data_IF_707695547274
#
_entry.id   IF_707695547274
#
_cell.length_a   1.000
_cell.length_b   1.000
_cell.length_c   1.000
_cell.angle_alpha   90.00
_cell.angle_beta   90.00
_cell.angle_gamma   90.00
#
_symmetry.space_group_name_H-M   'P 1'
#
loop_
_entity.id
_entity.type
_entity.pdbx_description
1 polymer ?
#
# COMPACT_ATOMS: atom_id res chain seq x y z
N UNK A 1 3.13 -17.93 17.09
CA UNK A 1 3.28 -16.22 17.50
C UNK A 1 4.24 -15.89 18.76
N UNK A 2 3.28 -16.34 20.29
CA UNK A 2 3.99 -15.98 21.00
C UNK A 2 5.36 -16.12 21.73
N UNK A 3 5.83 -17.50 20.99
CA UNK A 3 7.08 -18.07 21.08
C UNK A 3 8.59 -17.26 20.03
N UNK A 4 8.57 -16.55 19.29
CA UNK A 4 9.30 -16.19 18.37
C UNK A 4 9.22 -14.59 18.40
N UNK A 5 9.13 -13.68 19.29
CA UNK A 5 9.04 -12.72 19.80
C UNK A 5 8.34 -11.75 19.07
N UNK A 6 6.96 -11.12 18.96
CA UNK A 6 6.26 -10.75 18.42
C UNK A 6 6.51 -9.38 18.06
N UNK A 7 7.18 -9.23 16.63
CA UNK A 7 7.69 -7.97 16.44
C UNK A 7 7.69 -7.91 14.80
N UNK A 8 6.89 -7.66 14.09
CA UNK A 8 7.50 -6.78 12.78
C UNK A 8 8.53 -5.64 12.50
N UNK A 9 9.43 -6.15 11.64
CA UNK A 9 10.22 -5.45 11.12
C UNK A 9 9.13 -3.90 9.99
N UNK A 10 10.47 -2.84 9.89
CA UNK A 10 9.93 -1.59 9.87
C UNK A 10 11.37 -0.82 9.31
N UNK A 11 11.40 -0.08 8.15
CA UNK A 11 12.55 0.76 8.01
C UNK A 11 12.34 2.07 7.93
N UNK A 12 12.97 2.89 8.34
CA UNK A 12 12.92 4.58 7.86
C UNK A 12 14.09 4.85 7.41
N UNK A 13 13.66 5.01 5.78
CA UNK A 13 14.89 5.49 4.75
C UNK A 13 14.63 7.27 5.06
N UNK A 14 15.97 7.63 5.17
CA UNK A 14 15.90 8.88 5.43
C UNK A 14 16.60 9.83 3.95
N UNK A 15 16.03 10.75 2.86
CA UNK A 15 17.15 11.38 2.00
C UNK A 15 17.87 12.20 2.69
N UNK A 16 19.27 12.59 2.32
CA UNK A 16 19.84 13.68 2.77
C UNK A 16 19.43 14.94 2.25
N UNK A 17 19.24 15.89 3.34
CA UNK A 17 18.81 17.16 3.16
C UNK A 17 19.43 17.71 1.69
N UNK A 18 18.28 18.06 0.62
CA UNK A 18 18.86 18.96 -0.40
C UNK A 18 19.48 20.29 0.52
N UNK A 19 20.53 20.11 0.70
CA UNK A 19 21.06 21.54 1.63
C UNK A 19 21.22 22.45 0.23
N UNK A 20 20.44 23.87 -0.03
CA UNK A 20 20.40 24.69 -1.13
C UNK A 20 22.21 24.90 -1.00
N UNK A 21 22.68 24.74 -2.12
CA UNK A 21 24.27 25.93 -1.76
C UNK A 21 23.80 27.56 -1.78
N UNK A 22 24.96 27.46 -0.28
CA UNK A 22 24.87 29.18 -0.57
C UNK A 22 24.93 29.98 -1.43
N UNK A 23 24.15 30.66 -2.06
CA UNK A 23 24.32 31.27 -3.02
C UNK A 23 26.01 32.53 -3.48
N UNK A 24 26.48 31.58 -3.89
CA UNK A 24 28.21 32.53 -4.26
C UNK A 24 27.59 33.57 -4.06
N UNK A 25 27.91 34.87 -3.55
CA UNK A 25 27.64 36.45 -3.87
C UNK A 25 28.93 36.43 -4.16
N UNK A 26 28.95 36.57 -5.85
CA UNK A 26 30.59 37.36 -6.61
C UNK A 26 29.87 38.35 -6.01
N UNK A 27 30.47 39.16 -5.17
CA UNK A 27 30.83 40.48 -4.50
C UNK A 27 32.48 40.43 -4.57
N UNK A 28 32.74 40.58 -5.77
CA UNK A 28 33.54 41.04 -6.80
C UNK A 28 33.29 41.93 -7.95
N UNK A 29 32.45 42.93 -7.82
CA UNK A 29 33.11 43.85 -9.07
C UNK A 29 32.09 45.20 -8.72
N UNK A 30 32.85 46.44 -8.44
CA UNK A 30 32.92 47.18 -8.36
C UNK A 30 34.12 48.38 -8.11
N UNK A 31 35.13 48.79 -8.96
CA UNK A 31 35.71 50.13 -8.84
C UNK A 31 36.35 50.36 -10.53
N UNK A 32 35.71 50.79 -11.19
CA UNK A 32 36.01 51.76 -11.62
C UNK A 32 35.18 51.98 -13.21
N UNK A 33 34.51 52.98 -13.27
CA UNK A 33 33.82 53.56 -14.45
C UNK A 33 34.12 54.32 -15.24
N UNK A 34 34.05 54.71 -16.68
CA UNK A 34 34.14 55.80 -17.20
C UNK A 34 35.57 56.21 -17.92
N UNK A 35 34.97 55.77 -19.61
CA UNK A 35 35.82 56.54 -20.18
C UNK A 35 36.45 57.91 -20.57
N UNK A 36 37.22 57.92 -21.60
CA UNK A 36 37.42 58.50 -22.99
C UNK A 36 38.30 58.72 -23.35
N UNK A 37 38.73 59.03 -24.34
CA UNK A 37 39.64 58.74 -25.81
C UNK A 37 39.70 57.10 -26.40
N UNK A 38 39.76 57.46 -28.19
CA UNK A 38 40.21 58.70 -29.12
C UNK A 38 40.63 57.47 -30.07
N UNK A 39 40.54 57.39 -31.02
CA UNK A 39 40.91 57.19 -32.75
C UNK A 39 42.47 56.35 -33.19
N UNK A 40 42.25 56.13 -34.05
CA UNK A 40 43.28 55.68 -35.32
C UNK A 40 44.21 54.60 -34.66
N UNK A 41 43.92 53.48 -35.52
CA UNK A 41 44.36 53.35 -37.34
C UNK A 41 45.56 52.55 -37.37
N UNK A 42 45.26 51.75 -39.14
CA UNK A 42 46.44 50.95 -39.22
C UNK A 42 46.49 49.12 -38.57
N UNK A 43 46.36 47.86 -39.44
CA UNK A 43 46.45 47.95 -40.84
C UNK A 43 46.22 46.36 -41.24
N UNK A 44 45.58 46.37 -42.43
CA UNK A 44 45.83 44.74 -42.97
C UNK A 44 46.75 44.19 -43.78
N UNK A 45 46.43 42.49 -43.63
CA UNK A 45 47.30 41.77 -44.72
C UNK A 45 46.48 40.65 -44.57
N UNK A 46 45.50 39.87 -45.51
CA UNK A 46 45.62 39.34 -46.72
C UNK A 46 46.80 37.85 -46.26
N UNK A 47 45.94 36.89 -46.89
CA UNK A 47 46.50 35.78 -47.94
C UNK A 47 47.46 34.62 -47.48
N UNK A 48 46.85 33.31 -47.61
CA UNK A 48 46.60 32.59 -48.92
C UNK A 48 47.01 31.46 -48.81
N UNK A 49 45.92 30.40 -48.97
CA UNK A 49 46.00 29.22 -50.11
C UNK A 49 47.01 27.89 -49.68
N UNK A 50 46.82 26.05 -49.70
CA UNK A 50 47.05 25.78 -50.73
C UNK A 50 46.67 24.21 -50.71
N UNK A 51 46.40 23.75 -51.48
CA UNK A 51 45.54 22.71 -52.22
C UNK A 51 46.86 21.36 -52.47
N UNK A 52 45.86 20.17 -53.13
CA UNK A 52 46.74 19.36 -53.85
C UNK A 52 46.54 18.14 -52.64
N UNK A 53 45.93 16.61 -52.54
CA UNK A 53 45.20 16.10 -53.83
C UNK A 53 44.46 14.69 -54.08
N UNK A 54 43.79 14.44 -54.26
CA UNK A 54 42.87 13.18 -55.11
C UNK A 54 43.79 12.36 -56.02
N UNK A 55 43.47 11.23 -55.66
CA UNK A 55 43.35 9.93 -56.22
C UNK A 55 43.15 8.69 -56.12
N UNK A 56 41.50 8.19 -56.59
CA UNK A 56 40.86 7.16 -56.22
C UNK A 56 40.93 5.62 -56.51
N UNK A 57 40.76 4.62 -56.03
CA UNK A 57 40.64 3.25 -55.99
C UNK A 57 41.77 2.21 -55.42
N UNK A 58 41.55 1.71 -54.51
CA UNK A 58 41.99 0.31 -54.36
C UNK A 58 40.90 -0.46 -53.25
N UNK A 59 40.31 -1.55 -54.01
CA UNK A 59 40.08 -2.58 -52.68
C UNK A 59 40.52 -2.98 -51.58
N UNK A 60 39.67 -3.81 -51.11
CA UNK A 60 39.88 -5.24 -50.28
C UNK A 60 41.04 -5.21 -49.04
N UNK A 61 41.15 -5.26 -47.93
CA UNK A 61 42.21 -6.29 -47.06
C UNK A 61 40.82 -6.25 -45.87
N UNK A 62 39.82 -7.21 -45.27
CA UNK A 62 40.01 -7.50 -44.09
C UNK A 62 41.32 -6.90 -42.90
N UNK A 63 40.89 -6.53 -41.61
CA UNK A 63 41.41 -6.52 -40.70
C UNK A 63 41.12 -5.16 -39.35
N UNK A 64 41.00 -5.76 -38.70
CA UNK A 64 40.48 -4.63 -36.79
C UNK A 64 39.72 -4.24 -37.43
N UNK A 65 38.61 -4.37 -36.59
CA UNK A 65 37.68 -3.57 -35.13
C UNK A 65 38.38 -3.00 -34.38
N UNK A 66 38.64 -1.49 -34.88
CA UNK A 66 39.46 -0.58 -34.03
C UNK A 66 37.66 0.54 -33.41
N UNK A 67 37.18 -1.09 -32.22
CA UNK A 67 36.01 0.06 -31.23
C UNK A 67 36.94 1.01 -30.07
N UNK A 68 37.23 1.87 -30.33
CA UNK A 68 37.41 2.99 -29.93
C UNK A 68 36.54 2.79 -28.05
N UNK A 69 37.98 2.40 -27.91
CA UNK A 69 37.96 2.38 -26.31
C UNK A 69 37.67 3.54 -25.11
N UNK A 70 36.69 3.84 -25.21
CA UNK A 70 35.99 4.85 -24.34
C UNK A 70 36.82 4.71 -23.00
N UNK A 71 37.87 4.26 -22.74
CA UNK A 71 37.87 3.87 -21.12
C UNK A 71 37.90 5.29 -20.64
N UNK A 72 36.88 5.73 -20.16
CA UNK A 72 36.40 6.57 -18.73
C UNK A 72 36.39 5.37 -17.74
N UNK A 73 37.60 4.62 -17.58
CA UNK A 73 37.73 4.36 -16.30
C UNK A 73 37.53 5.31 -15.32
N UNK A 74 36.24 5.46 -14.91
CA UNK A 74 35.76 6.09 -13.74
C UNK A 74 36.65 5.81 -12.43
N UNK A 75 37.61 6.49 -11.47
CA UNK A 75 38.00 5.73 -10.48
C UNK A 75 36.97 5.16 -9.45
N UNK A 76 37.07 3.91 -9.37
CA UNK A 76 35.81 3.41 -8.65
C UNK A 76 36.17 2.99 -6.81
N UNK A 77 36.83 4.44 -6.85
CA UNK A 77 37.40 4.19 -4.59
C UNK A 77 37.50 5.63 -4.44
N UNK A 78 37.31 7.01 -5.34
CA UNK A 78 36.91 8.05 -4.96
C UNK A 78 35.74 7.45 -4.01
N UNK A 79 35.62 7.97 -2.19
CA UNK A 79 34.32 7.53 -1.62
C UNK A 79 33.78 8.99 -1.54
N UNK A 80 32.53 9.27 -2.14
CA UNK A 80 31.62 10.29 -2.36
C UNK A 80 31.77 10.95 -0.83
N UNK A 81 31.43 12.55 -1.00
CA UNK A 81 30.83 12.75 0.51
C UNK A 81 29.47 12.56 0.62
N UNK A 82 29.07 12.21 1.94
CA UNK A 82 27.62 11.80 2.28
C UNK A 82 27.20 12.21 3.50
N UNK A 83 26.46 13.06 3.46
CA UNK A 83 25.95 14.04 4.59
C UNK A 83 25.79 12.94 5.64
N UNK A 84 25.02 11.66 5.24
CA UNK A 84 24.89 10.72 6.57
C UNK A 84 25.93 10.06 7.44
N UNK A 85 27.24 10.26 6.70
CA UNK A 85 28.30 9.69 7.15
C UNK A 85 29.43 11.06 7.69
N UNK A 86 28.54 11.94 7.95
CA UNK A 86 29.69 13.51 8.47
C UNK A 86 28.82 13.88 10.27
N UNK A 87 29.74 14.48 11.43
CA UNK A 87 29.39 14.12 12.27
C UNK A 87 27.94 15.05 12.50
N UNK A 88 27.05 15.69 11.34
CA UNK A 88 26.52 16.42 11.36
C UNK A 88 25.04 15.27 11.51
N UNK A 89 25.25 14.93 9.96
CA UNK A 89 24.15 13.46 9.77
C UNK A 89 23.97 12.63 10.87
N UNK A 90 25.67 11.85 11.56
CA UNK A 90 25.16 11.27 12.30
C UNK A 90 24.48 11.82 13.78
N UNK A 91 24.38 12.88 14.00
CA UNK A 91 23.86 13.13 15.24
C UNK A 91 22.14 13.37 15.21
N UNK A 92 21.95 14.01 13.77
CA UNK A 92 20.39 14.28 13.50
C UNK A 92 19.90 12.30 13.25
N UNK A 93 20.98 11.18 13.24
CA UNK A 93 20.20 9.86 13.02
C UNK A 93 20.42 9.73 14.70
N UNK A 94 21.57 9.88 15.57
CA UNK A 94 21.82 9.84 17.00
C UNK A 94 20.47 10.15 17.81
N UNK A 95 19.51 11.55 17.08
CA UNK A 95 18.48 12.33 18.08
C UNK A 95 17.30 11.78 17.97
N UNK A 96 17.07 11.46 16.04
CA UNK A 96 15.94 9.97 15.78
C UNK A 96 16.29 8.78 16.37
N UNK A 97 16.70 8.00 16.21
CA UNK A 97 17.48 7.02 16.86
C UNK A 97 16.50 6.73 18.73
N UNK A 98 17.65 7.69 19.26
CA UNK A 98 17.30 7.71 20.79
C UNK A 98 15.61 7.99 21.10
N UNK A 99 14.95 8.83 19.95
CA UNK A 99 13.30 9.24 20.24
C UNK A 99 12.89 7.69 19.69
N UNK A 100 12.92 7.08 19.16
CA UNK A 100 12.23 6.00 18.37
C UNK A 100 12.48 4.67 19.54
N UNK A 101 13.66 4.62 19.91
CA UNK A 101 13.95 3.75 21.17
C UNK A 101 13.42 4.16 22.45
N UNK A 102 12.85 5.52 22.65
CA UNK A 102 12.17 5.83 23.50
C UNK A 102 10.90 5.43 23.65
N UNK A 103 9.90 4.53 22.49
CA UNK A 103 8.70 4.52 22.33
C UNK A 103 8.31 3.30 22.86
N UNK A 104 7.71 2.80 24.15
CA UNK A 104 7.45 1.94 23.93
C UNK A 104 6.65 0.52 23.39
N UNK A 105 6.56 0.47 22.18
CA UNK A 105 6.10 0.02 21.12
C UNK A 105 7.45 -0.72 19.55
N UNK A 106 8.44 0.27 20.49
CA UNK A 106 9.69 -0.13 19.08
C UNK A 106 10.74 -1.54 20.69
N UNK A 107 10.84 -2.13 20.00
CA UNK A 107 12.29 -2.93 20.19
C UNK A 107 13.48 -2.61 19.67
N UNK A 108 14.59 -3.43 18.90
CA UNK A 108 15.98 -2.74 18.99
C UNK A 108 15.66 -1.99 17.64
N UNK A 109 16.42 -0.81 17.56
CA UNK A 109 16.29 -0.20 16.88
C UNK A 109 18.08 -0.08 15.97
N UNK A 110 18.57 -0.07 14.98
CA UNK A 110 19.23 -0.24 14.26
C UNK A 110 19.93 0.88 13.18
N UNK A 111 20.82 1.28 12.95
CA UNK A 111 21.78 2.05 12.19
C UNK A 111 22.91 2.45 12.28
N UNK A 112 23.61 3.14 10.97
CA UNK A 112 24.94 3.84 11.09
C UNK A 112 25.81 4.23 12.58
N UNK A 113 24.30 4.64 13.37
CA UNK A 113 24.89 5.30 15.00
C UNK A 113 25.66 4.19 16.08
N UNK A 114 25.34 3.06 15.50
CA UNK A 114 26.04 2.15 16.18
C UNK A 114 27.09 1.67 16.06
N UNK A 115 27.46 2.61 14.90
CA UNK A 115 29.18 2.14 14.24
C UNK A 115 29.91 2.97 15.07
N UNK A 116 29.27 4.62 14.81
CA UNK A 116 29.94 5.54 15.46
C UNK A 116 30.09 5.28 16.91
N UNK A 117 28.79 4.98 17.81
CA UNK A 117 29.04 4.76 19.20
C UNK A 117 30.26 4.02 19.72
N UNK A 118 30.22 2.79 18.96
CA UNK A 118 31.44 1.72 19.05
C UNK A 118 32.84 2.55 19.07
N UNK A 119 32.61 2.71 17.72
CA UNK A 119 34.32 3.90 17.74
C UNK A 119 34.64 5.44 18.42
N UNK A 120 33.51 5.56 18.76
CA UNK A 120 33.57 6.74 20.31
C UNK A 120 33.73 6.12 21.61
N UNK A 121 33.65 5.21 21.98
CA UNK A 121 33.39 4.63 22.82
C UNK A 121 35.23 4.01 23.27
N UNK A 122 35.52 3.27 22.10
CA UNK A 122 37.11 2.65 21.59
C UNK A 122 38.04 4.43 21.62
N UNK A 123 37.74 5.28 20.93
CA UNK A 123 38.84 6.38 21.02
C UNK A 123 38.52 7.33 22.55
N UNK A 124 37.45 7.28 23.21
CA UNK A 124 36.88 7.75 24.75
C UNK A 124 36.82 9.24 24.30
N UNK A 125 36.48 9.55 23.22
CA UNK A 125 35.79 11.28 22.52
C UNK A 125 34.56 10.80 21.84
N UNK A 126 33.90 11.77 21.24
CA UNK A 126 33.41 12.12 19.72
C UNK A 126 34.58 12.32 18.92
N UNK A 127 34.00 11.44 17.69
CA UNK A 127 34.89 11.34 16.55
C UNK A 127 34.45 12.88 15.60
N UNK A 128 35.46 13.43 15.31
CA UNK A 128 35.29 14.61 14.28
C UNK A 128 34.84 14.41 13.20
N UNK A 129 34.90 15.45 11.79
CA UNK A 129 34.78 14.48 10.68
C UNK A 129 35.72 14.07 9.98
N UNK A 130 37.09 14.33 10.43
CA UNK A 130 37.75 13.95 9.69
C UNK A 130 38.34 12.68 10.46
N UNK A 131 37.95 12.39 11.39
CA UNK A 131 38.10 10.59 11.98
C UNK A 131 36.95 9.87 11.74
N UNK A 132 36.00 10.87 11.40
CA UNK A 132 34.75 9.71 10.41
C UNK A 132 35.29 9.32 9.02
N UNK A 133 35.81 9.85 8.53
CA UNK A 133 36.45 10.14 6.74
C UNK A 133 37.09 8.83 6.65
N UNK A 134 38.31 9.42 7.94
CA UNK A 134 39.11 8.09 8.01
C UNK A 134 39.02 6.88 8.46
N UNK A 135 38.04 6.74 9.31
CA UNK A 135 37.04 5.56 10.01
C UNK A 135 36.47 4.66 8.81
N UNK A 136 35.87 5.67 8.02
CA UNK A 136 35.39 5.18 6.49
C UNK A 136 36.09 4.35 5.90
N UNK A 137 36.93 4.86 5.23
CA UNK A 137 38.19 4.25 4.80
C UNK A 137 39.57 3.38 4.73
N UNK A 138 38.98 3.10 6.31
CA UNK A 138 39.67 1.81 6.85
C UNK A 138 39.01 0.98 6.60
N UNK A 139 37.81 0.73 6.42
CA UNK A 139 36.89 -0.25 6.52
C UNK A 139 37.57 -1.22 5.28
N UNK A 140 37.63 -2.45 5.64
CA UNK A 140 37.77 -3.59 4.76
C UNK A 140 36.77 -3.57 3.77
N UNK A 141 36.61 -4.40 2.68
CA UNK A 141 35.47 -4.04 1.60
C UNK A 141 34.06 -5.11 2.31
N UNK A 142 34.94 -6.51 2.88
CA UNK A 142 33.81 -7.31 4.05
C UNK A 142 33.22 -6.38 5.05
N UNK A 143 33.96 -5.74 5.64
CA UNK A 143 33.62 -5.12 6.85
C UNK A 143 32.63 -3.78 6.66
N UNK A 144 32.78 -2.83 5.28
CA UNK A 144 32.09 -1.94 5.11
C UNK A 144 30.49 -2.67 4.41
N UNK A 145 30.25 -3.77 3.61
CA UNK A 145 29.51 -4.46 3.23
C UNK A 145 28.09 -4.98 4.76
N UNK A 146 29.13 -5.35 5.46
CA UNK A 146 28.41 -6.06 7.15
C UNK A 146 28.00 -5.23 7.85
N UNK A 147 28.57 -3.73 7.84
CA UNK A 147 28.61 -2.70 9.09
C UNK A 147 27.43 -1.62 8.37
N UNK A 148 28.58 -0.83 7.56
CA UNK A 148 27.79 0.47 6.68
C UNK A 148 26.74 0.26 5.90
N UNK A 149 27.12 -0.69 4.62
CA UNK A 149 26.05 -1.29 3.60
C UNK A 149 24.50 -1.04 3.83
N UNK A 150 24.07 -2.02 4.69
CA UNK A 150 22.66 -2.38 5.67
C UNK A 150 21.61 -0.86 5.92
N UNK A 151 22.60 0.38 6.38
CA UNK A 151 22.34 1.56 6.45
C UNK A 151 22.97 2.49 6.09
N UNK A 152 23.38 2.76 5.16
CA UNK A 152 23.80 3.63 3.79
C UNK A 152 23.80 3.21 2.36
N UNK A 153 23.23 3.59 1.44
CA UNK A 153 23.35 4.15 0.37
C UNK A 153 23.91 5.53 -0.39
N UNK A 154 25.19 5.52 -0.75
CA UNK A 154 26.24 6.32 -0.88
C UNK A 154 25.74 7.39 -2.16
N UNK A 155 25.98 6.43 -3.53
CA UNK A 155 25.79 6.93 -4.36
C UNK A 155 24.43 7.93 -4.95
N UNK A 156 23.24 7.42 -3.72
CA UNK A 156 21.93 8.17 -3.31
C UNK A 156 21.78 9.22 -2.20
N UNK A 157 22.96 8.93 -1.43
CA UNK A 157 22.99 9.83 -0.08
C UNK A 157 22.10 9.23 1.08
N UNK A 158 21.43 7.88 1.05
CA UNK A 158 20.71 7.54 1.50
C UNK A 158 21.40 6.69 2.85
N UNK A 159 20.27 7.44 4.38
CA UNK A 159 20.48 6.41 4.94
C UNK A 159 19.29 5.41 5.79
N UNK A 160 19.40 4.20 6.34
CA UNK A 160 18.16 3.19 7.28
C UNK A 160 18.39 3.21 8.10
N UNK A 161 17.08 3.77 9.19
CA UNK A 161 17.32 2.94 10.64
C UNK A 161 16.36 1.96 10.35
N UNK A 162 17.17 0.83 10.93
CA UNK A 162 16.05 -0.41 11.00
C UNK A 162 15.77 -0.55 12.65
N UNK A 163 14.41 -1.08 12.80
CA UNK A 163 13.51 -1.33 13.82
C UNK A 163 12.58 -2.10 13.73
N UNK A 164 12.58 -2.40 14.85
CA UNK A 164 11.37 -3.91 15.73
C UNK A 164 10.55 -3.52 16.60
N UNK A 165 9.14 -3.08 15.39
CA UNK A 165 8.13 -2.83 16.32
C UNK A 165 7.32 -3.88 17.39
N UNK A 166 6.78 -3.69 18.36
CA UNK A 166 6.44 -4.87 19.47
C UNK A 166 4.75 -4.88 19.00
N UNK A 167 4.05 -5.92 18.67
CA UNK A 167 2.60 -6.25 18.06
C UNK A 167 2.38 -7.11 19.46
N UNK A 168 3.02 -7.64 20.14
CA UNK A 168 2.35 -8.77 21.09
C UNK A 168 1.11 -8.05 21.90
N UNK A 169 1.11 -7.44 22.13
CA UNK A 169 -0.24 -6.87 23.37
C UNK A 169 -1.74 -6.50 22.28
N UNK A 170 -1.72 -5.71 20.84
CA UNK A 170 -2.96 -5.57 20.10
C UNK A 170 -2.93 -4.03 20.50
N UNK A 171 -1.77 -3.51 21.16
CA UNK A 171 -1.84 -1.83 21.55
C UNK A 171 -1.51 -0.97 20.53
N UNK A 172 -0.53 -1.12 19.73
CA UNK A 172 0.07 -0.94 18.53
C UNK A 172 -0.77 -0.76 17.23
N UNK A 173 -1.26 1.01 17.50
CA UNK A 173 -1.44 1.81 16.87
C UNK A 173 -0.43 2.28 15.13
N UNK A 174 -0.37 1.35 14.64
CA UNK A 174 0.81 1.25 13.61
C UNK A 174 0.45 2.53 12.70
N UNK A 175 -0.61 3.49 12.57
CA UNK A 175 -0.81 4.47 11.76
C UNK A 175 -0.08 5.59 12.93
N UNK A 176 -0.70 5.93 13.98
CA UNK A 176 0.11 6.68 14.94
C UNK A 176 1.12 6.38 15.33
N UNK A 177 1.95 5.16 15.34
CA UNK A 177 3.80 4.98 15.74
C UNK A 177 4.34 5.74 14.27
N UNK A 178 3.92 5.46 13.17
CA UNK A 178 4.55 6.39 12.02
C UNK A 178 4.42 7.76 12.02
N UNK A 179 3.19 8.26 12.22
CA UNK A 179 3.19 10.08 12.35
C UNK A 179 3.69 10.75 13.79
N UNK A 180 4.09 9.86 15.17
CA UNK A 180 4.72 10.40 15.87
C UNK A 180 6.24 10.20 15.83
N UNK A 181 7.01 8.93 14.68
CA UNK A 181 8.22 9.44 14.47
C UNK A 181 8.46 10.41 13.38
N UNK A 182 7.06 10.42 12.57
CA UNK A 182 7.49 11.22 11.16
C UNK A 182 7.22 12.87 11.82
N UNK A 183 6.74 13.14 12.80
CA UNK A 183 6.61 14.15 13.64
C UNK A 183 7.82 15.06 14.17
N UNK A 184 7.99 14.22 14.82
CA UNK A 184 9.51 14.12 15.27
C UNK A 184 10.67 14.51 14.57
N UNK A 185 10.83 13.11 13.51
CA UNK A 185 12.07 13.79 12.65
C UNK A 185 11.84 15.12 12.18
N UNK A 186 10.43 15.58 11.49
CA UNK A 186 10.39 16.81 10.69
C UNK A 186 10.67 18.33 12.25
N UNK A 187 10.14 17.68 13.19
CA UNK A 187 9.98 18.91 13.94
C UNK A 187 11.04 19.68 14.70
N UNK A 188 11.73 18.05 15.60
CA UNK A 188 13.11 18.18 16.46
C UNK A 188 13.92 17.93 15.63
N UNK A 189 14.38 16.61 14.84
CA UNK A 189 15.58 16.56 13.84
C UNK A 189 15.55 17.71 12.35
N UNK A 190 14.73 18.30 11.77
CA UNK A 190 14.41 19.32 10.77
C UNK A 190 14.45 18.57 9.48
N UNK A 191 14.09 17.27 9.26
CA UNK A 191 14.38 16.68 8.26
C UNK A 191 12.89 16.57 7.32
N UNK A 192 13.25 17.33 6.14
CA UNK A 192 12.16 17.56 5.39
C UNK A 192 10.20 16.09 5.38
N UNK A 193 9.53 16.21 5.11
CA UNK A 193 8.88 15.45 5.30
C UNK A 193 8.90 14.63 3.99
N UNK A 194 9.16 15.44 2.91
CA UNK A 194 9.71 14.31 1.42
C UNK A 194 10.42 13.10 1.26
N UNK A 195 11.87 13.56 2.78
CA UNK A 195 13.17 13.16 2.58
C UNK A 195 12.81 11.96 3.37
N UNK A 196 11.24 11.54 4.18
CA UNK A 196 10.70 10.62 5.53
C UNK A 196 10.24 9.31 4.52
N UNK A 197 10.72 8.17 4.10
CA UNK A 197 9.96 7.23 3.85
C UNK A 197 10.02 6.29 4.91
N UNK A 198 8.73 5.75 5.24
CA UNK A 198 8.57 4.17 5.80
C UNK A 198 8.23 3.43 5.04
N UNK A 199 8.57 2.05 5.25
CA UNK A 199 8.65 0.89 4.83
C UNK A 199 8.92 -0.37 5.38
N UNK A 200 8.75 -1.55 5.04
CA UNK A 200 9.10 -2.79 5.45
C UNK A 200 7.70 -3.80 6.13
N UNK A 201 7.67 -4.41 6.34
CA UNK A 201 6.50 -5.13 6.61
C UNK A 201 5.24 -4.28 7.56
N UNK A 202 5.70 -4.04 8.73
CA UNK A 202 4.66 -3.11 9.35
C UNK A 202 3.87 -1.79 8.58
N UNK A 203 5.01 -1.62 7.55
CA UNK A 203 4.61 -1.03 6.84
C UNK A 203 2.81 -0.88 5.50
N UNK A 204 4.16 -1.95 4.85
CA UNK A 204 2.87 -3.25 4.16
C UNK A 204 1.58 -3.45 4.81
N UNK A 205 1.34 -3.79 5.97
CA UNK A 205 -0.01 -4.39 6.69
C UNK A 205 -0.43 -3.23 6.75
N UNK A 206 0.29 -1.82 7.80
CA UNK A 206 -0.83 -0.53 7.48
C UNK A 206 -1.60 -0.39 6.35
N UNK A 207 -0.60 -0.19 5.22
CA UNK A 207 -1.37 0.27 3.94
C UNK A 207 -1.80 -0.73 3.47
N UNK A 208 -2.16 -1.56 3.58
CA UNK A 208 -3.01 -2.96 3.15
C UNK A 208 -4.36 -2.86 4.05
N UNK A 209 -4.15 -2.25 5.31
CA UNK A 209 -5.13 -2.63 6.21
C UNK A 209 -6.15 -1.47 5.30
N UNK A 210 -6.16 0.14 5.60
CA UNK A 210 -6.13 1.44 5.11
C UNK A 210 -7.02 1.19 3.47
N UNK A 211 -5.66 0.71 2.64
CA UNK A 211 -6.45 0.27 1.39
C UNK A 211 -7.45 -1.02 1.27
N UNK A 212 -7.44 -1.15 2.28
CA UNK A 212 -8.81 -2.64 2.03
C UNK A 212 -10.00 -1.78 2.55
N UNK A 213 -9.83 -1.38 4.01
CA UNK A 213 -11.09 -0.40 4.17
C UNK A 213 -11.62 0.81 3.75
N UNK A 214 -10.91 1.52 3.03
CA UNK A 214 -11.72 2.41 2.02
C UNK A 214 -12.00 1.52 1.00
N UNK A 215 -11.07 0.66 0.56
CA UNK A 215 -11.53 0.04 -0.79
C UNK A 215 -12.99 -0.22 -0.82
N UNK A 216 -13.54 -1.38 0.46
CA UNK A 216 -14.20 -1.95 0.34
C UNK A 216 -15.67 -1.30 0.48
N UNK A 217 -15.44 0.08 1.28
CA UNK A 217 -16.93 0.08 1.19
C UNK A 217 -17.30 1.11 0.07
N UNK A 218 -16.39 1.87 -0.97
CA UNK A 218 -16.46 1.93 -2.31
C UNK A 218 -17.06 0.85 -3.23
N UNK A 219 -16.07 -0.58 -3.00
CA UNK A 219 -16.59 -1.48 -3.79
C UNK A 219 -18.24 -2.38 -3.22
N UNK A 220 -18.00 -2.11 -2.24
CA UNK A 220 -19.87 -2.77 -1.37
C UNK A 220 -20.33 -1.52 -1.78
N UNK A 221 -20.42 -0.63 -2.20
CA UNK A 221 -21.69 0.27 -1.93
C UNK A 221 -21.61 0.45 -3.49
N UNK A 222 -20.92 0.42 -4.50
CA UNK A 222 -20.90 0.02 -6.52
C UNK A 222 -21.62 -1.26 -6.28
N UNK A 223 -21.21 -1.82 -5.81
CA UNK A 223 -21.78 -3.68 -5.98
C UNK A 223 -23.52 -3.57 -5.38
N UNK A 224 -23.60 -2.92 -4.67
CA UNK A 224 -25.03 -2.74 -3.98
C UNK A 224 -25.84 -2.03 -5.37
N UNK A 225 -25.28 -0.65 -5.79
CA UNK A 225 -25.81 0.06 -6.63
C UNK A 225 -26.38 -0.84 -8.07
N UNK A 226 -24.93 -1.67 -8.56
CA UNK A 226 -25.11 -2.24 -9.42
C UNK A 226 -25.84 -3.55 -9.65
N UNK A 227 -26.52 -4.00 -8.73
CA UNK A 227 -27.78 -5.01 -8.03
C UNK A 227 -28.70 -4.53 -7.96
N UNK A 228 -29.16 -3.09 -7.81
CA UNK A 228 -30.13 -2.05 -7.88
C UNK A 228 -30.23 -2.14 -8.95
N UNK A 229 -29.53 -1.73 -9.82
CA UNK A 229 -29.71 -1.37 -11.65
C UNK A 229 -29.79 -2.68 -12.08
N UNK A 230 -29.24 -3.81 -11.68
CA UNK A 230 -29.68 -5.30 -12.14
C UNK A 230 -30.93 -5.81 -12.31
N UNK A 231 -31.35 -5.49 -10.86
CA UNK A 231 -32.95 -5.53 -10.35
C UNK A 231 -33.87 -4.83 -10.91
N UNK A 232 -33.68 -3.43 -11.19
CA UNK A 232 -34.56 -2.61 -11.79
C UNK A 232 -34.64 -3.10 -13.60
N UNK A 233 -33.55 -3.13 -13.85
CA UNK A 233 -33.58 -3.90 -15.29
C UNK A 233 -34.73 -5.72 -15.59
N UNK A 234 -33.99 -6.01 -14.54
CA UNK A 234 -34.94 -7.73 -14.42
C UNK A 234 -36.09 -7.53 -14.11
N UNK A 235 -36.53 -7.05 -13.21
CA UNK A 235 -37.90 -6.73 -12.96
C UNK A 235 -38.86 -5.66 -13.23
N UNK A 236 -38.23 -4.96 -14.00
CA UNK A 236 -38.86 -3.73 -14.29
C UNK A 236 -39.87 -2.84 -13.55
N UNK A 237 -39.52 -2.88 -12.16
CA UNK A 237 -40.71 -2.44 -11.23
C UNK A 237 -39.47 -1.91 -9.53
N UNK A 238 -39.03 -0.70 -9.38
CA UNK A 238 -38.50 -0.40 -9.00
C UNK A 238 -39.24 -1.09 -6.84
N UNK A 239 -40.38 -1.15 -7.13
CA UNK A 239 -41.01 -1.83 -5.38
C UNK A 239 -40.62 -2.90 -5.53
N UNK A 240 -40.04 -3.80 -6.67
CA UNK A 240 -39.45 -5.20 -6.55
C UNK A 240 -38.08 -5.31 -6.63
N UNK A 241 -37.54 -4.82 -7.17
CA UNK A 241 -36.07 -4.37 -6.63
C UNK A 241 -35.65 -3.92 -5.95
N UNK A 242 -36.31 -2.94 -4.89
CA UNK A 242 -35.85 -2.54 -3.86
C UNK A 242 -36.27 -4.13 -2.63
N UNK A 243 -37.62 -4.03 -2.51
CA UNK A 243 -37.96 -5.99 -1.72
C UNK A 243 -36.81 -6.54 -2.33
N UNK A 244 -36.15 -6.90 -2.99
CA UNK A 244 -35.17 -7.87 -3.62
C UNK A 244 -33.95 -7.98 -2.97
N UNK A 245 -33.57 -6.08 -2.98
CA UNK A 245 -32.19 -5.91 -2.29
C UNK A 245 -31.92 -6.46 -0.41
N UNK A 246 -33.38 -6.08 -0.34
CA UNK A 246 -33.51 -5.80 1.34
C UNK A 246 -32.77 -6.86 2.36
N UNK A 247 -33.59 -8.23 1.94
CA UNK A 247 -32.31 -9.05 2.41
C UNK A 247 -31.43 -9.80 2.46
N UNK A 248 -30.22 -9.18 1.33
CA UNK A 248 -29.52 -9.09 0.83
C UNK A 248 -28.18 -8.29 1.82
N UNK A 249 -29.01 -7.04 2.04
CA UNK A 249 -28.59 -5.99 2.47
C UNK A 249 -28.23 -6.79 4.50
N UNK A 250 -29.32 -6.99 5.00
CA UNK A 250 -29.62 -7.61 6.14
C UNK A 250 -28.96 -8.90 6.15
N UNK A 251 -28.11 -9.68 5.34
CA UNK A 251 -27.15 -10.53 5.16
C UNK A 251 -25.78 -10.06 5.49
N UNK A 252 -25.60 -9.24 4.50
CA UNK A 252 -24.09 -8.69 4.40
C UNK A 252 -24.08 -7.60 5.65
N UNK A 253 -24.92 -7.82 6.38
CA UNK A 253 -25.33 -6.29 7.54
C UNK A 253 -24.73 -7.59 8.97
N UNK A 254 -25.74 -8.30 8.45
CA UNK A 254 -25.42 -9.82 10.01
C UNK A 254 -24.10 -9.72 9.91
N UNK A 255 -23.18 -10.18 8.68
CA UNK A 255 -21.62 -10.38 8.83
C UNK A 255 -20.66 -9.64 9.28
N UNK A 256 -21.20 -8.28 8.63
CA UNK A 256 -19.69 -7.59 8.63
C UNK A 256 -20.43 -7.04 10.31
N UNK A 257 -21.81 -6.69 10.63
CA UNK A 257 -22.04 -6.30 11.94
C UNK A 257 -21.47 -7.24 13.48
N UNK A 258 -21.21 -8.71 13.11
CA UNK A 258 -20.96 -9.61 13.71
C UNK A 258 -19.68 -9.56 14.09
N UNK A 259 -18.99 -9.63 12.22
CA UNK A 259 -17.61 -8.93 12.80
C UNK A 259 -17.15 -8.02 13.49
N UNK A 260 -17.65 -6.64 13.65
CA UNK A 260 -17.79 -5.33 14.22
C UNK A 260 -17.91 -5.86 15.74
N UNK A 261 -18.73 -6.46 15.99
CA UNK A 261 -18.88 -6.94 17.28
C UNK A 261 -18.10 -8.06 17.70
N UNK A 262 -17.50 -8.66 17.18
CA UNK A 262 -16.34 -9.86 17.94
C UNK A 262 -14.99 -8.81 17.82
N UNK A 263 -14.73 -7.89 17.27
CA UNK A 263 -13.66 -7.48 17.16
C UNK A 263 -12.50 -8.35 15.89
N UNK A 264 -13.16 -9.30 14.89
CA UNK A 264 -13.16 -9.76 14.19
C UNK A 264 -12.27 -8.60 12.60
N UNK A 265 -10.71 -8.49 12.19
CA UNK A 265 -10.62 -7.71 11.60
C UNK A 265 -10.99 -8.24 10.33
N UNK A 266 -11.22 -6.82 9.20
CA UNK A 266 -11.19 -7.52 8.27
C UNK A 266 -10.04 -7.09 7.25
N UNK A 267 -9.57 -8.39 6.74
CA UNK A 267 -8.75 -8.91 5.62
C UNK A 267 -9.20 -9.47 4.89
N UNK A 268 -8.04 -9.76 3.95
CA UNK A 268 -8.49 -10.13 2.24
C UNK A 268 -9.81 -10.96 2.18
N UNK A 269 -9.35 -11.84 3.16
CA UNK A 269 -10.63 -13.08 3.41
C UNK A 269 -11.69 -12.92 3.05
N UNK A 270 -11.41 -12.17 4.61
CA UNK A 270 -12.91 -12.11 5.00
C UNK A 270 -13.67 -10.98 4.04
N UNK A 271 -13.34 -10.20 3.22
CA UNK A 271 -13.60 -9.49 2.16
C UNK A 271 -14.44 -10.19 1.50
N UNK A 272 -14.18 -11.02 0.81
CA UNK A 272 -14.20 -12.08 0.10
C UNK A 272 -15.74 -12.96 0.10
N UNK A 273 -16.08 -13.15 1.32
CA UNK A 273 -17.52 -13.56 2.34
C UNK A 273 -18.33 -12.62 1.84
N UNK A 274 -18.46 -11.41 1.80
CA UNK A 274 -19.46 -10.32 2.21
C UNK A 274 -19.92 -10.44 0.58
N UNK A 275 -18.72 -10.77 -0.88
CA UNK A 275 -19.06 -10.41 -1.78
C UNK A 275 -20.08 -11.71 -2.53
N UNK A 276 -19.27 -13.27 -1.93
CA UNK A 276 -19.81 -14.33 -2.22
C UNK A 276 -21.34 -14.32 -1.48
N UNK A 277 -21.43 -13.75 -0.39
CA UNK A 277 -22.82 -14.16 0.19
C UNK A 277 -23.69 -12.85 -0.38
N UNK A 278 -23.27 -12.22 -0.87
CA UNK A 278 -24.07 -11.11 -1.74
C UNK A 278 -24.90 -11.41 -2.97
N UNK A 279 -23.60 -12.59 -3.80
CA UNK A 279 -24.04 -12.67 -5.01
C UNK A 279 -24.82 -14.23 -4.96
N UNK A 280 -24.80 -15.04 -3.63
CA UNK A 280 -25.55 -15.88 -3.55
C UNK A 280 -27.01 -15.54 -3.42
N UNK A 281 -27.27 -14.55 -2.34
CA UNK A 281 -28.11 -14.12 -1.98
C UNK A 281 -29.37 -13.12 -2.77
N UNK A 282 -28.37 -12.60 -3.81
CA UNK A 282 -28.90 -11.96 -5.38
C UNK A 282 -29.94 -12.94 -5.84
N UNK A 283 -28.87 -14.19 -6.16
CA UNK A 283 -29.81 -15.11 -6.96
C UNK A 283 -31.03 -16.26 -6.73
N UNK A 284 -30.91 -15.86 -5.13
CA UNK A 284 -31.99 -17.30 -4.11
C UNK A 284 -32.93 -15.50 -4.30
N UNK A 285 -32.88 -13.92 -4.58
CA UNK A 285 -33.79 -12.93 -4.56
C UNK A 285 -34.32 -13.62 -6.26
N UNK A 286 -33.59 -13.53 -7.31
CA UNK A 286 -34.32 -13.37 -8.40
C UNK A 286 -35.43 -14.65 -8.61
N UNK A 287 -34.88 -16.00 -8.10
CA UNK A 287 -34.97 -17.13 -8.40
C UNK A 287 -36.43 -17.32 -7.50
N UNK A 288 -36.56 -17.06 -6.08
CA UNK A 288 -37.78 -16.66 -5.60
C UNK A 288 -38.74 -15.99 -6.03
N UNK A 289 -38.29 -14.32 -6.40
CA UNK A 289 -39.12 -13.21 -6.97
C UNK A 289 -39.74 -14.00 -8.43
N UNK A 290 -39.46 -14.23 -9.01
CA UNK A 290 -40.08 -14.42 -10.16
C UNK A 290 -40.54 -15.97 -10.52
N UNK A 291 -40.66 -16.73 -9.07
CA UNK A 291 -40.83 -17.74 -9.43
C UNK A 291 -42.97 -17.38 -8.85
N UNK A 292 -42.46 -16.31 -7.88
CA UNK A 292 -43.53 -15.71 -6.90
C UNK A 292 -44.53 -15.28 -7.99
N UNK A 293 -43.54 -13.99 -8.97
CA UNK A 293 -44.75 -13.67 -10.01
C UNK A 293 -45.46 -14.31 -11.26
N UNK A 294 -44.70 -15.46 -10.47
CA UNK A 294 -45.34 -16.66 -12.05
C UNK A 294 -46.70 -17.43 -11.45
N UNK A 295 -46.65 -17.44 -10.05
CA UNK A 295 -47.30 -17.93 -9.24
C UNK A 295 -48.83 -17.25 -9.14
N UNK A 296 -48.26 -16.05 -8.48
CA UNK A 296 -49.17 -14.86 -8.79
C UNK A 296 -50.38 -14.46 -9.93
N UNK A 297 -49.30 -14.87 -11.08
CA UNK A 297 -50.16 -14.58 -12.69
C UNK A 297 -51.36 -15.60 -12.72
N UNK A 298 -51.23 -16.92 -11.33
CA UNK A 298 -52.55 -18.00 -12.08
C UNK A 298 -53.60 -17.82 -11.36
N UNK A 299 -53.65 -16.86 -10.22
CA UNK A 299 -55.12 -16.72 -9.74
C UNK A 299 -54.97 -15.00 -8.64
N UNK A 300 -53.88 -14.29 -8.66
CA UNK A 300 -53.83 -13.19 -8.32
C UNK A 300 -53.69 -13.55 -6.44
N UNK A 301 -53.45 -14.31 -5.99
CA UNK A 301 -53.97 -14.77 -4.60
C UNK A 301 -52.23 -14.70 -4.01
N UNK A 302 -51.83 -13.53 -3.27
CA UNK A 302 -50.25 -13.16 -2.68
C UNK A 302 -49.85 -14.82 -1.97
N UNK A 303 -50.78 -15.14 -0.65
CA UNK A 303 -50.84 -16.03 -0.11
C UNK A 303 -50.74 -17.19 -0.68
N UNK A 304 -51.31 -17.53 -1.46
CA UNK A 304 -51.80 -18.88 -2.18
C UNK A 304 -50.13 -19.37 -3.23
N UNK A 305 -50.02 -17.90 -4.18
CA UNK A 305 -48.76 -18.05 -4.95
C UNK A 305 -47.32 -18.11 -3.77
N UNK A 306 -47.18 -17.39 -2.49
CA UNK A 306 -46.10 -17.45 -1.50
C UNK A 306 -45.76 -19.39 -1.29
N UNK A 307 -47.15 -20.03 -0.81
CA UNK A 307 -47.13 -21.56 -0.21
C UNK A 307 -46.46 -22.20 -2.22
N UNK A 308 -47.11 -21.91 -3.06
CA UNK A 308 -46.71 -22.69 -4.22
C UNK A 308 -45.20 -22.43 -4.27
N UNK A 309 -44.56 -20.76 -4.17
CA UNK A 309 -42.99 -20.41 -4.18
C UNK A 309 -42.11 -21.59 -3.04
N UNK A 310 -42.73 -21.42 -1.96
CA UNK A 310 -42.03 -21.70 -1.05
C UNK A 310 -42.20 -23.68 -1.54
N UNK A 311 -43.08 -24.19 -1.71
CA UNK A 311 -43.23 -25.52 -2.08
C UNK A 311 -42.20 -26.00 -3.32
N UNK A 312 -42.11 -25.17 -4.54
CA UNK A 312 -41.02 -25.61 -5.42
C UNK A 312 -39.67 -24.93 -5.22
N UNK A 313 -39.39 -23.49 -5.82
CA UNK A 313 -38.00 -22.76 -5.73
C UNK A 313 -38.01 -22.57 -4.26
N UNK A 314 -38.53 -22.59 -3.22
CA UNK A 314 -37.86 -22.33 -1.68
C UNK A 314 -37.39 -23.88 -1.04
N UNK A 315 -37.40 -24.92 -1.81
CA UNK A 315 -37.04 -26.22 -1.37
C UNK A 315 -35.56 -26.49 -2.08
N UNK A 316 -35.37 -25.95 -3.71
CA UNK A 316 -34.43 -25.77 -4.25
C UNK A 316 -33.11 -24.50 -3.75
N UNK A 317 -33.84 -23.62 -2.76
CA UNK A 317 -32.63 -22.54 -2.64
C UNK A 317 -32.52 -23.14 -1.15
N UNK A 318 -33.39 -24.15 -0.53
CA UNK A 318 -32.76 -24.61 0.68
C UNK A 318 -31.96 -25.54 0.95
N UNK A 319 -32.20 -26.41 -0.10
CA UNK A 319 -31.05 -27.47 -0.57
C UNK A 319 -29.89 -26.93 -1.12
N UNK A 320 -29.46 -25.88 -1.53
CA UNK A 320 -28.65 -25.32 -2.22
C UNK A 320 -27.46 -24.76 -0.68
N UNK A 321 -28.58 -23.91 -0.29
CA UNK A 321 -28.13 -23.27 1.05
C UNK A 321 -27.09 -24.10 2.09
N UNK A 322 -27.93 -25.11 2.40
CA UNK A 322 -27.55 -26.15 3.34
C UNK A 322 -26.30 -26.81 2.91
N UNK A 323 -26.17 -27.36 1.48
CA UNK A 323 -24.97 -27.69 0.74
C UNK A 323 -23.61 -26.92 1.18
N UNK A 324 -24.13 -25.66 0.79
CA UNK A 324 -23.00 -24.39 0.91
C UNK A 324 -22.80 -24.54 2.15
N UNK A 325 -23.35 -24.25 3.21
CA UNK A 325 -23.47 -23.90 4.92
C UNK A 325 -22.16 -25.04 5.05
N UNK A 326 -22.55 -26.26 4.35
CA UNK A 326 -21.77 -27.76 4.74
C UNK A 326 -20.51 -27.63 4.80
N UNK A 327 -20.89 -27.35 3.42
CA UNK A 327 -19.07 -27.33 2.21
C UNK A 327 -18.33 -26.32 3.09
N UNK A 328 -18.37 -25.34 3.44
CA UNK A 328 -17.56 -24.29 4.08
C UNK A 328 -17.16 -24.39 5.64
N UNK A 329 -18.55 -25.47 6.08
CA UNK A 329 -18.02 -25.75 7.52
C UNK A 329 -17.16 -26.48 7.83
N UNK A 330 -16.77 -27.36 6.90
CA UNK A 330 -15.55 -28.56 7.25
C UNK A 330 -13.96 -27.59 7.18
N UNK A 331 -14.24 -26.33 6.76
CA UNK A 331 -12.92 -24.97 6.88
C UNK A 331 -12.99 -24.93 8.05
N UNK A 332 -13.79 -25.09 9.19
CA UNK A 332 -13.77 -24.51 10.86
C UNK A 332 -13.04 -25.96 11.13
N UNK A 333 -12.36 -27.05 10.75
CA UNK A 333 -11.60 -28.28 11.25
C UNK A 333 -10.23 -28.29 10.72
N UNK A 334 -9.63 -26.72 10.07
CA UNK A 334 -8.98 -26.38 9.80
C UNK A 334 -7.47 -26.01 11.41
N UNK A 335 -6.42 -25.65 10.74
CA UNK A 335 -5.62 -25.35 11.74
C UNK A 335 -4.79 -24.11 10.62
N UNK A 336 -5.41 -23.69 10.42
CA UNK A 336 -5.08 -21.97 10.20
C UNK A 336 -6.33 -21.05 10.18
N UNK A 337 -6.04 -20.31 10.92
CA UNK A 337 -6.86 -19.51 12.07
C UNK A 337 -7.91 -18.94 10.59
N UNK A 338 -7.50 -18.27 9.81
CA UNK A 338 -7.68 -17.82 8.42
C UNK A 338 -8.88 -18.46 7.65
N UNK A 339 -8.49 -19.41 7.56
CA UNK A 339 -9.58 -20.58 6.76
C UNK A 339 -10.91 -20.71 7.67
N UNK A 340 -10.63 -21.03 9.18
CA UNK A 340 -11.40 -21.31 10.05
C UNK A 340 -12.47 -20.31 10.33
N UNK A 341 -12.55 -18.50 10.06
CA UNK A 341 -12.94 -17.56 10.36
C UNK A 341 -13.99 -17.81 9.04
N UNK A 342 -13.56 -18.08 7.99
CA UNK A 342 -13.26 -17.89 6.35
C UNK A 342 -14.84 -18.82 6.45
N UNK A 343 -14.86 -20.25 6.59
CA UNK A 343 -15.71 -20.76 6.88
C UNK A 343 -16.90 -20.46 8.39
N UNK A 344 -16.45 -20.19 9.21
CA UNK A 344 -17.72 -20.08 10.04
C UNK A 344 -18.86 -18.98 9.81
N UNK A 345 -17.91 -17.60 8.80
CA UNK A 345 -18.48 -16.24 8.66
C UNK A 345 -19.34 -16.66 7.63
N UNK A 346 -18.80 -17.79 6.69
CA UNK A 346 -19.42 -17.96 5.12
C UNK A 346 -20.71 -18.87 5.62
N UNK A 347 -20.61 -19.69 6.36
CA UNK A 347 -21.79 -20.31 7.09
C UNK A 347 -22.73 -19.40 7.61
N UNK A 348 -22.29 -18.69 8.44
CA UNK A 348 -23.40 -17.38 9.08
C UNK A 348 -24.29 -16.59 8.00
N UNK A 349 -23.33 -16.13 7.17
CA UNK A 349 -23.65 -15.21 5.91
C UNK A 349 -24.49 -16.41 4.79
N UNK A 350 -24.53 -17.19 4.71
CA UNK A 350 -25.44 -18.18 3.67
C UNK A 350 -26.63 -18.83 4.75
N UNK A 351 -26.92 -18.72 6.00
CA UNK A 351 -27.95 -19.02 6.80
C UNK A 351 -28.66 -17.77 6.98
N UNK A 352 -27.72 -16.45 7.30
CA UNK A 352 -28.66 -15.21 7.36
C UNK A 352 -29.36 -14.44 5.75
N UNK A 353 -28.63 -15.02 4.69
CA UNK A 353 -29.11 -14.92 3.45
C UNK A 353 -30.41 -16.29 3.01
N UNK A 354 -30.26 -17.50 3.63
CA UNK A 354 -31.06 -18.39 3.36
C UNK A 354 -32.54 -17.98 4.44
N UNK A 355 -32.38 -16.87 5.70
CA UNK A 355 -33.35 -16.87 6.28
C UNK A 355 -33.89 -15.51 5.70
N UNK A 356 -33.06 -14.49 5.44
CA UNK A 356 -33.80 -13.69 4.59
C UNK A 356 -34.72 -13.55 3.30
N UNK A 357 -34.40 -14.79 2.35
CA UNK A 357 -34.58 -14.87 1.13
C UNK A 357 -35.96 -15.93 1.94
N UNK A 358 -36.54 -16.64 2.42
CA UNK A 358 -37.30 -17.26 2.97
C UNK A 358 -38.35 -17.37 3.62
N UNK A 359 -37.98 -16.12 4.64
CA UNK A 359 -38.66 -15.22 5.47
C UNK A 359 -38.94 -13.77 5.30
N UNK A 360 -38.10 -13.09 5.35
CA UNK A 360 -37.95 -11.49 5.14
C UNK A 360 -38.93 -11.44 3.62
N UNK A 361 -37.98 -11.48 2.68
CA UNK A 361 -38.32 -11.85 1.12
C UNK A 361 -40.11 -11.95 0.76
N UNK A 362 -40.76 -12.90 1.08
CA UNK A 362 -41.78 -13.16 1.06
C UNK A 362 -42.44 -12.31 1.75
N UNK A 363 -42.12 -11.80 2.85
CA UNK A 363 -42.98 -11.06 3.77
C UNK A 363 -43.28 -9.53 3.33
N UNK A 364 -42.20 -9.06 2.59
CA UNK A 364 -41.73 -8.03 2.33
C UNK A 364 -42.69 -7.74 0.84
N UNK A 365 -43.03 -9.18 0.04
CA UNK A 365 -44.16 -8.88 -1.00
C UNK A 365 -45.40 -9.16 -0.78
N UNK A 366 -45.61 -9.58 0.43
CA UNK A 366 -47.23 -9.74 1.15
C UNK A 366 -47.59 -8.64 1.53
N UNK A 367 -46.59 -7.43 2.05
CA UNK A 367 -46.94 -5.99 2.58
C UNK A 367 -47.27 -5.35 1.53
N UNK A 368 -45.92 -5.12 1.10
CA UNK A 368 -46.16 -3.97 -0.24
C UNK A 368 -47.18 -4.71 -0.91
N UNK A 369 -47.42 -5.43 -1.42
CA UNK A 369 -48.39 -5.76 -2.99
C UNK A 369 -47.93 -5.20 -4.09
N UNK A 370 -46.66 -5.53 -4.44
CA UNK A 370 -45.88 -4.70 -5.70
C UNK A 370 -46.58 -5.16 -6.84
N UNK A 371 -47.30 -6.08 -7.05
CA UNK A 371 -47.79 -6.95 -8.07
C UNK A 371 -49.41 -6.37 -8.16
N UNK A 372 -49.79 -5.61 -7.96
CA UNK A 372 -50.97 -4.95 -8.11
C UNK A 372 -52.39 -5.37 -7.09
N UNK A 373 -53.46 -5.35 -6.57
CA UNK A 373 -54.84 -5.66 -5.75
C UNK A 373 -54.86 -7.28 -5.91
N UNK A 374 -54.81 -8.04 -5.26
CA UNK A 374 -55.16 -9.46 -5.40
C UNK A 374 -56.95 -9.29 -5.81
N UNK A 375 -56.86 -10.47 -6.51
CA UNK A 375 -58.56 -10.59 -6.39
C UNK A 375 -58.80 -11.76 -4.92
N UNK A 376 -59.28 -10.75 -4.03
CA UNK A 376 -59.98 -11.54 -2.92
C UNK A 376 -61.39 -12.39 -3.80
N UNK A 377 -61.25 -14.30 -3.48
CA UNK A 377 -62.20 -14.77 -3.66
C UNK A 377 -62.85 -14.60 -2.17
#
# INVERSE_FOLDING_TARGET
DASLGGTTPMDIILQAPTFAEPEQSNAFDSEYSDDAFGDDAFASVEAETDDYGDDPFGDDAFGDDAFGTDTNSSDSNQLKDTYWFTSTGLADLAKLQAFIESLPEVGKVSSLVQIYDVASDLSGHKLNDFEIAFMRKSFGPEIYNQMVAPYLIEDIDEARIQLRAMETDGLLRRADLLEKIRDYAVNEVGIAPEDIRFTGLLVLYNNMLQSLYKSQILTLGAVFVGIMLMFLVLFRSAKISVIAIVPNFLAAGIVLGGMGLTGIPLDMMTITIAAITVGIGVDHAIHYITRFQREFSIDGDYVAAMHRAHASIGLALFYTAITIIVGFSILALSNFIPSIYFGLLTGLAMTAALLGSMTLLPKLILIAKPLGAGRTS
#
